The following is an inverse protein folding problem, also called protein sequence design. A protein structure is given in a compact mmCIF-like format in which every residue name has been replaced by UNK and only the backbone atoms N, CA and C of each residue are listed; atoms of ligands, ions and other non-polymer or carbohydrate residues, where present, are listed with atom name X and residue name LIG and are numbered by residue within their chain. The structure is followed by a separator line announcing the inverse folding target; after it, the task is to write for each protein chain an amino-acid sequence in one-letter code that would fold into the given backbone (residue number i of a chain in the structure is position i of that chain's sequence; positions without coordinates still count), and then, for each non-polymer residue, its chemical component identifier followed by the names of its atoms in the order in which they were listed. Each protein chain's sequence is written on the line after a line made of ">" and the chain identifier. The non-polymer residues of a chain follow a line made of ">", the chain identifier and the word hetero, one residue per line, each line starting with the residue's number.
data_IF_937159925177
#
_entry.id   IF_937159925177
#
_cell.length_a   1.000
_cell.length_b   1.000
_cell.length_c   1.000
_cell.angle_alpha   90.00
_cell.angle_beta   90.00
_cell.angle_gamma   90.00
#
_symmetry.space_group_name_H-M   'P 1'
#
loop_
_entity.id
_entity.type
_entity.pdbx_description
1 polymer ?
#
# COMPACT_ATOMS: atom_id res chain seq x y z
N UNK A 1 -13.91 3.19 8.02
CA UNK A 1 -13.06 3.11 6.83
C UNK A 1 -14.34 2.49 5.62
N UNK A 2 -13.93 3.21 4.89
CA UNK A 2 -14.58 3.03 3.14
C UNK A 2 -13.69 2.59 2.07
N UNK A 3 -14.66 1.66 1.15
CA UNK A 3 -13.74 0.82 0.23
C UNK A 3 -14.20 1.19 -0.81
N UNK A 4 -13.19 2.23 -1.67
CA UNK A 4 -14.45 2.95 -2.80
C UNK A 4 -13.39 1.84 -4.38
N UNK A 5 -14.33 1.49 -4.88
CA UNK A 5 -13.98 0.91 -6.24
C UNK A 5 -13.34 1.54 -7.42
N UNK A 6 -12.31 1.01 -7.82
CA UNK A 6 -12.21 1.68 -9.52
C UNK A 6 -12.16 0.63 -10.36
N UNK A 7 -12.74 0.97 -11.34
CA UNK A 7 -12.55 0.16 -12.37
C UNK A 7 -11.67 0.57 -13.94
N UNK A 8 -10.56 0.28 -13.79
CA UNK A 8 -9.65 0.89 -14.89
C UNK A 8 -9.31 -0.24 -16.20
N UNK A 9 -9.85 -0.19 -17.15
CA UNK A 9 -9.34 -1.17 -18.42
C UNK A 9 -9.68 -2.85 -17.54
N UNK A 10 -11.07 -3.17 -17.21
CA UNK A 10 -11.34 -4.56 -16.76
C UNK A 10 -10.71 -4.75 -15.27
N UNK A 11 -9.37 -3.80 -15.14
CA UNK A 11 -9.09 -4.37 -13.71
C UNK A 11 -9.80 -3.66 -12.18
N UNK A 12 -10.18 -4.63 -11.23
CA UNK A 12 -10.68 -3.80 -10.10
C UNK A 12 -9.77 -3.45 -9.05
N UNK A 13 -10.02 -2.05 -8.71
CA UNK A 13 -8.69 -1.38 -7.71
C UNK A 13 -9.59 -1.08 -6.60
N UNK A 14 -9.42 -1.25 -5.58
CA UNK A 14 -9.57 -0.99 -4.00
C UNK A 14 -8.59 0.31 -3.46
N UNK A 15 -9.32 1.34 -3.34
CA UNK A 15 -9.24 2.48 -2.75
C UNK A 15 -9.52 2.88 -1.10
N UNK A 16 -8.68 2.59 -0.10
CA UNK A 16 -8.83 2.44 1.50
C UNK A 16 -9.05 3.97 2.10
N UNK A 17 -10.44 4.74 1.96
CA UNK A 17 -10.54 6.03 2.32
C UNK A 17 -11.13 6.13 3.77
N UNK A 18 -10.09 6.22 4.74
CA UNK A 18 -10.32 6.50 6.38
C UNK A 18 -9.85 7.82 6.61
N UNK A 19 -9.98 8.65 7.66
CA UNK A 19 -9.70 9.19 8.92
C UNK A 19 -8.57 8.83 9.70
N UNK A 20 -8.71 7.68 9.99
CA UNK A 20 -7.61 6.93 11.11
C UNK A 20 -6.76 6.01 10.45
N UNK A 21 -5.63 5.66 11.40
CA UNK A 21 -4.57 4.44 11.08
C UNK A 21 -5.60 2.61 10.65
N UNK A 22 -5.35 2.56 9.43
CA UNK A 22 -5.91 1.71 9.13
C UNK A 22 -4.92 0.48 9.41
N UNK A 23 -3.45 0.61 9.24
CA UNK A 23 -2.39 -0.36 9.39
C UNK A 23 -1.62 0.06 10.68
N UNK A 24 -1.75 -1.02 11.98
CA UNK A 24 -1.18 -0.04 12.90
C UNK A 24 -0.25 -1.39 13.53
N UNK A 25 -0.46 -2.46 13.22
CA UNK A 25 -0.20 -3.80 13.15
C UNK A 25 0.09 -4.54 12.09
N UNK A 26 0.73 -5.88 12.68
CA UNK A 26 0.80 -6.78 11.41
C UNK A 26 -0.26 -7.19 10.86
N UNK A 27 -1.44 -7.48 12.57
CA UNK A 27 -2.74 -8.17 12.35
C UNK A 27 -3.61 -7.61 11.51
N UNK A 28 -3.56 -5.89 11.71
CA UNK A 28 -4.61 -4.78 10.55
C UNK A 28 -4.03 -5.39 9.58
N UNK A 29 -2.62 -5.07 8.89
CA UNK A 29 -2.10 -5.59 7.38
C UNK A 29 -3.33 -6.90 6.73
N UNK A 30 -2.83 -7.86 7.47
CA UNK A 30 -3.40 -9.13 7.61
C UNK A 30 -5.00 -9.01 7.33
N UNK A 31 -5.60 -8.71 8.49
CA UNK A 31 -7.30 -8.35 8.99
C UNK A 31 -7.99 -7.84 7.08
N UNK A 32 -6.89 -6.29 6.87
CA UNK A 32 -7.72 -5.56 5.71
C UNK A 32 -7.16 -6.51 4.44
N UNK A 33 -6.27 -7.21 4.20
CA UNK A 33 -5.35 -8.21 3.12
C UNK A 33 -6.82 -9.15 2.85
N UNK A 34 -7.04 -10.09 4.26
CA UNK A 34 -8.04 -11.10 3.78
C UNK A 34 -9.35 -10.36 3.29
N UNK A 35 -9.68 -9.39 4.21
CA UNK A 35 -11.12 -9.00 4.34
C UNK A 35 -11.17 -8.36 2.25
N UNK A 36 -10.10 -7.77 1.86
CA UNK A 36 -10.14 -7.03 0.25
C UNK A 36 -9.86 -8.38 -0.91
N UNK A 37 -9.53 -9.79 0.02
CA UNK A 37 -8.91 -11.24 -0.98
C UNK A 37 -10.48 -11.55 -1.26
N UNK A 38 -11.63 -11.44 0.27
CA UNK A 38 -12.33 -12.06 -0.14
C UNK A 38 -13.62 -11.24 -1.13
N UNK A 39 -13.04 -9.94 -1.47
CA UNK A 39 -14.15 -9.44 -2.22
C UNK A 39 -13.43 -9.24 -3.94
N UNK A 40 -12.53 -10.08 -4.15
CA UNK A 40 -11.88 -10.13 -5.35
C UNK A 40 -10.68 -8.80 -5.71
N UNK A 41 -10.23 -8.06 -4.87
CA UNK A 41 -9.59 -7.29 -4.86
C UNK A 41 -7.92 -7.71 -5.06
N UNK A 42 -7.20 -7.41 -6.08
CA UNK A 42 -5.97 -8.11 -5.90
C UNK A 42 -4.63 -7.01 -6.22
N UNK A 43 -5.78 -6.05 -6.17
CA UNK A 43 -4.69 -4.21 -6.41
C UNK A 43 -5.28 -3.37 -5.42
N UNK A 44 -4.57 -2.38 -4.23
CA UNK A 44 -5.11 -1.91 -3.23
C UNK A 44 -4.17 -0.81 -3.34
N UNK A 45 -4.86 0.40 -3.11
CA UNK A 45 -4.55 1.67 -2.83
C UNK A 45 -4.77 1.95 -1.19
N UNK A 46 -3.64 2.58 -0.39
CA UNK A 46 -3.84 3.05 0.88
C UNK A 46 -3.39 4.29 0.80
N UNK A 47 -3.66 4.79 2.25
CA UNK A 47 -2.99 6.57 2.16
C UNK A 47 -1.86 6.46 2.71
N UNK A 48 -0.50 6.54 2.85
CA UNK A 48 0.58 6.96 3.94
C UNK A 48 0.22 7.31 5.49
N UNK A 49 -1.11 8.50 5.36
CA UNK A 49 -1.80 8.56 6.76
C UNK A 49 -2.45 7.92 7.69
N UNK A 50 -2.68 6.63 6.34
CA UNK A 50 -3.55 5.64 7.01
C UNK A 50 -2.97 4.69 7.79
N UNK A 51 -1.68 4.49 7.88
CA UNK A 51 -0.14 3.35 7.72
C UNK A 51 0.38 4.00 9.54
N UNK A 52 0.85 3.61 10.01
CA UNK A 52 1.30 3.72 11.42
C UNK A 52 2.84 4.48 11.54
N UNK A 53 3.08 5.42 11.61
CA UNK A 53 4.66 5.78 11.45
C UNK A 53 5.73 4.72 11.77
N UNK A 54 5.37 3.74 12.63
CA UNK A 54 6.34 2.51 12.63
C UNK A 54 7.10 1.96 11.67
N UNK A 55 5.53 2.05 10.66
CA UNK A 55 6.10 1.08 9.52
C UNK A 55 6.93 1.94 8.79
N UNK A 56 7.33 3.18 8.80
CA UNK A 56 8.75 3.79 7.43
C UNK A 56 9.77 3.58 8.34
N UNK A 57 9.68 3.33 9.99
CA UNK A 57 10.70 3.30 10.69
C UNK A 57 11.53 1.79 10.15
N UNK A 58 12.14 1.14 9.10
CA UNK A 58 12.77 0.08 8.52
C UNK A 58 13.22 -0.38 9.34
N UNK A 59 14.53 -0.07 11.03
CA UNK A 59 14.54 -0.79 11.89
C UNK A 59 13.07 -1.41 12.89
N UNK A 60 11.86 -1.30 12.45
CA UNK A 60 11.17 -1.97 13.66
C UNK A 60 10.88 -3.29 13.10
N UNK A 61 11.20 -3.93 11.27
CA UNK A 61 10.54 -4.60 10.94
C UNK A 61 9.00 -4.46 10.52
N UNK A 62 8.46 -4.17 10.55
CA UNK A 62 6.73 -3.85 10.97
C UNK A 62 6.52 -3.62 9.09
N UNK A 63 7.41 -2.81 8.53
CA UNK A 63 7.06 -3.16 6.81
C UNK A 63 7.46 -4.14 6.43
N UNK A 64 8.61 -4.62 6.50
CA UNK A 64 8.93 -5.98 5.91
C UNK A 64 7.71 -7.29 6.42
N UNK A 65 7.59 -7.17 7.26
CA UNK A 65 6.38 -8.34 7.60
C UNK A 65 4.82 -8.06 7.44
N UNK A 66 4.51 -6.89 6.94
CA UNK A 66 3.11 -6.64 6.40
C UNK A 66 3.56 -6.99 5.00
N UNK A 67 4.26 -6.14 4.24
CA UNK A 67 4.78 -6.16 2.65
C UNK A 67 4.92 -7.26 2.39
N UNK A 68 5.28 -8.56 2.85
CA UNK A 68 5.25 -10.11 2.65
C UNK A 68 4.42 -10.93 2.65
N UNK A 69 3.43 -10.33 3.54
CA UNK A 69 1.96 -10.59 3.43
C UNK A 69 0.86 -10.32 2.27
N UNK A 70 1.50 -9.34 1.18
CA UNK A 70 1.21 -8.61 0.07
C UNK A 70 1.38 -9.53 -1.17
N UNK A 71 2.99 -9.79 -0.63
CA UNK A 71 3.73 -10.17 -1.69
C UNK A 71 3.34 -11.81 -1.60
N UNK A 72 3.45 -12.31 -1.01
CA UNK A 72 2.46 -14.03 -0.12
C UNK A 72 1.21 -14.20 -1.24
N UNK A 73 0.19 -13.06 -0.83
CA UNK A 73 -0.85 -13.15 -1.52
C UNK A 73 -1.04 -12.91 -2.98
N UNK A 74 -0.11 -12.35 -3.40
CA UNK A 74 0.30 -11.92 -5.10
C UNK A 74 -0.88 -10.38 -5.26
N UNK A 75 -1.31 -9.33 -4.09
CA UNK A 75 -2.09 -8.93 -4.10
C UNK A 75 -1.15 -7.18 -4.20
N UNK A 76 -1.12 -6.70 -5.14
CA UNK A 76 -0.55 -5.28 -5.06
C UNK A 76 -0.95 -4.02 -4.59
N UNK A 77 0.15 -3.63 -4.13
CA UNK A 77 -0.73 -2.05 -2.93
C UNK A 77 0.32 -1.01 -3.79
N UNK A 78 -0.28 -0.09 -3.98
CA UNK A 78 0.02 1.29 -3.86
C UNK A 78 -0.23 1.74 -2.85
N UNK A 79 0.95 2.56 -1.62
CA UNK A 79 0.79 3.99 -0.74
C UNK A 79 0.61 5.47 -1.43
N UNK A 80 -0.03 5.75 -1.19
CA UNK A 80 -0.19 7.12 -2.02
C UNK A 80 -0.22 8.54 -0.68
N UNK A 81 0.68 9.12 -0.78
CA UNK A 81 1.20 9.76 0.53
C UNK A 81 2.19 11.08 0.00
N UNK A 82 2.41 12.11 1.04
CA UNK A 82 3.94 12.85 0.45
C UNK A 82 4.65 12.43 1.60
N UNK A 83 5.73 11.55 0.93
CA UNK A 83 7.24 10.92 1.78
C UNK A 83 8.53 11.77 1.35
N UNK A 84 8.17 13.29 1.33
CA UNK A 84 9.09 14.08 1.75
C UNK A 84 9.91 14.42 3.08
N UNK A 85 8.41 14.60 4.34
CA UNK A 85 8.59 14.05 5.82
C UNK A 85 10.26 12.86 6.06
N UNK A 86 10.12 11.32 5.22
CA UNK A 86 10.68 10.80 5.22
C UNK A 86 11.96 10.65 4.94
N UNK A 87 13.37 11.50 5.95
CA UNK A 87 14.29 11.80 5.63
C UNK A 87 15.59 10.78 5.85
N UNK A 88 15.32 9.91 6.07
CA UNK A 88 16.71 8.87 6.79
C UNK A 88 16.52 8.70 4.91
N UNK A 89 18.01 8.08 4.59
CA UNK A 89 18.89 7.11 3.60
C UNK A 89 17.75 5.87 3.14
N UNK A 90 17.79 5.01 4.52
CA UNK A 90 17.10 4.26 4.23
C UNK A 90 15.68 3.98 3.70
N UNK A 91 14.99 4.62 3.67
CA UNK A 91 13.47 4.78 3.34
C UNK A 91 13.63 5.62 2.59
N UNK A 92 14.22 6.52 1.80
CA UNK A 92 14.50 6.78 0.59
C UNK A 92 14.83 5.51 -0.56
N UNK A 93 15.62 4.88 -0.19
CA UNK A 93 16.66 3.74 -0.64
C UNK A 93 15.09 2.86 -0.98
N UNK A 94 14.59 3.07 0.24
CA UNK A 94 13.00 1.27 0.52
C UNK A 94 12.40 1.96 -0.60
N UNK A 95 11.70 3.02 -0.62
CA UNK A 95 10.71 3.71 -1.60
C UNK A 95 11.30 3.79 -3.24
N UNK A 96 12.42 4.12 -3.34
CA UNK A 96 13.48 4.22 -4.59
C UNK A 96 13.01 2.51 -5.35
N UNK A 97 13.56 1.70 -4.58
CA UNK A 97 13.63 0.18 -4.73
C UNK A 97 12.04 -0.19 -5.41
N UNK A 98 11.85 -0.08 -4.24
CA UNK A 98 10.18 -0.41 -4.62
C UNK A 98 9.35 0.06 -5.51
N UNK A 99 9.40 1.26 -5.79
CA UNK A 99 9.03 1.53 -7.20
C UNK A 99 9.53 1.50 -8.49
N UNK A 100 10.44 0.49 -8.57
CA UNK A 100 11.06 0.01 -9.37
C UNK A 100 10.30 -1.24 -10.15
N UNK A 101 9.89 -1.72 -8.70
CA UNK A 101 9.19 -3.10 -8.61
C UNK A 101 7.27 -2.77 -9.23
N UNK A 102 6.35 -4.08 -8.98
CA UNK A 102 5.21 -3.89 -9.50
C UNK A 102 4.57 -4.42 -8.50
N UNK A 103 5.05 -5.06 -7.61
CA UNK A 103 4.25 -5.15 -6.28
C UNK A 103 4.27 -4.20 -4.84
N UNK A 104 4.93 -3.33 -4.77
CA UNK A 104 4.74 -2.37 -3.70
C UNK A 104 5.19 -1.07 -4.46
N UNK A 105 4.60 0.07 -4.17
CA UNK A 105 4.82 1.28 -5.02
C UNK A 105 3.92 2.25 -3.60
N UNK A 106 5.33 3.91 -3.65
CA UNK A 106 4.66 4.77 -3.02
C UNK A 106 4.54 5.74 -4.27
N UNK A 107 3.31 5.90 -4.13
CA UNK A 107 2.87 7.31 -5.35
C UNK A 107 2.48 8.61 -5.03
N UNK A 108 2.76 9.65 -5.67
CA UNK A 108 2.33 11.29 -4.78
C UNK A 108 0.41 11.48 -4.36
N UNK A 109 0.15 10.62 -5.88
CA UNK A 109 -1.41 10.59 -6.28
C UNK A 109 -2.28 9.75 -5.99
N UNK A 110 -3.29 9.61 -6.02
CA UNK A 110 -4.24 8.73 -6.61
C UNK A 110 -4.28 8.49 -8.21
N UNK A 111 -4.11 9.58 -8.54
CA UNK A 111 -4.03 9.15 -10.58
C UNK A 111 -3.08 8.11 -10.36
N UNK A 112 -1.85 8.47 -10.35
CA UNK A 112 -0.37 7.83 -10.45
C UNK A 112 -0.49 6.69 -9.58
N UNK A 113 -1.31 6.01 -9.17
CA UNK A 113 -1.69 4.91 -8.56
C UNK A 113 -2.40 3.92 -9.32
N UNK A 114 -3.74 4.88 -9.76
CA UNK A 114 -4.46 3.88 -10.62
C UNK A 114 -4.10 3.91 -12.11
N UNK A 115 -2.77 4.51 -12.42
CA UNK A 115 -2.24 4.56 -13.64
C UNK A 115 -0.95 3.28 -13.21
N UNK A 116 -0.41 3.15 -12.19
CA UNK A 116 0.47 2.03 -12.00
C UNK A 116 0.12 0.82 -11.95
N UNK A 117 -1.02 0.58 -11.17
CA UNK A 117 -1.99 -0.42 -10.83
C UNK A 117 -2.76 -0.90 -12.05
N UNK A 118 -3.09 -0.19 -13.30
CA UNK A 118 -3.60 -0.81 -14.20
C UNK A 118 -2.40 -1.12 -15.48
N UNK A 119 -1.59 -1.27 -15.62
CA UNK A 119 -0.24 -1.22 -16.42
C UNK A 119 0.00 -3.02 -16.20
N UNK A 120 -0.24 -3.66 -16.89
CA UNK A 120 0.39 -5.13 -17.12
C UNK A 120 1.46 -5.20 -17.00
#
# INVERSE_FOLDING_TARGET
>A
MEIKEHIVTNIKIAEIISNEIVINSVEDGLDLLGNLYYQDYDKIIIYEKGISPVFFHLKSGLAGEILQKFSNFRVQLAIVGDFKSHTSQSIKDFIYESNKGKQVNFLPTIADALIRLSTL
#
